data_IF_265252968583
#
_entry.id   IF_265252968583
#
_cell.length_a   1.000
_cell.length_b   1.000
_cell.length_c   1.000
_cell.angle_alpha   90.00
_cell.angle_beta   90.00
_cell.angle_gamma   90.00
#
_symmetry.space_group_name_H-M   'P 1'
#
loop_
_entity.id
_entity.type
_entity.pdbx_description
1 polymer ?
#
# COMPACT_ATOMS: atom_id res chain seq x y z
N UNK A 1 -21.73 74.07 7.74
CA UNK A 1 -20.03 73.86 7.49
C UNK A 1 -19.54 73.43 8.77
N UNK A 2 -19.50 72.10 9.00
CA UNK A 2 -19.04 71.47 10.40
C UNK A 2 -18.37 70.45 9.56
N UNK A 3 -16.97 70.37 10.61
CA UNK A 3 -16.41 69.18 10.08
C UNK A 3 -16.24 67.91 10.97
N UNK A 4 -15.86 66.67 9.93
CA UNK A 4 -15.97 65.18 10.54
C UNK A 4 -15.80 64.87 11.70
N UNK A 5 -16.01 63.79 12.19
CA UNK A 5 -15.70 63.12 13.25
C UNK A 5 -16.16 61.04 12.96
N UNK A 6 -16.18 60.59 12.16
CA UNK A 6 -16.44 59.27 11.83
C UNK A 6 -15.34 58.52 12.13
N UNK A 7 -15.37 57.62 13.61
CA UNK A 7 -14.51 56.82 14.31
C UNK A 7 -14.65 55.26 13.67
N UNK A 8 -13.38 54.84 13.02
CA UNK A 8 -13.11 53.59 12.79
C UNK A 8 -13.48 52.69 13.74
N UNK A 9 -13.96 51.87 14.30
CA UNK A 9 -14.23 51.04 15.20
C UNK A 9 -13.74 49.76 14.56
N UNK A 10 -12.74 49.48 14.28
CA UNK A 10 -12.17 48.17 13.75
C UNK A 10 -12.38 47.19 15.36
N UNK A 11 -13.29 46.27 14.93
CA UNK A 11 -13.53 45.09 15.55
C UNK A 11 -12.54 44.04 14.96
N UNK A 12 -10.83 44.16 15.51
CA UNK A 12 -10.01 42.52 15.78
C UNK A 12 -10.91 41.65 16.06
N UNK A 13 -11.52 40.88 15.02
CA UNK A 13 -12.01 39.02 15.10
C UNK A 13 -10.78 38.65 15.47
N UNK A 14 -10.25 38.20 16.80
CA UNK A 14 -8.60 37.67 17.32
C UNK A 14 -9.01 36.04 16.41
N UNK A 15 -8.59 36.07 14.93
CA UNK A 15 -7.76 35.01 14.35
C UNK A 15 -6.63 34.38 15.01
N UNK A 16 -6.94 33.64 15.95
CA UNK A 16 -6.05 32.56 16.44
C UNK A 16 -5.62 31.88 15.58
N UNK A 17 -4.96 31.77 14.71
CA UNK A 17 -4.37 31.27 13.49
C UNK A 17 -4.15 29.71 14.08
N UNK A 18 -4.33 28.84 13.00
CA UNK A 18 -3.57 27.18 13.39
C UNK A 18 -2.28 27.11 13.84
N UNK A 19 -2.49 27.25 15.29
CA UNK A 19 -1.24 26.27 15.97
C UNK A 19 -0.82 24.96 15.50
N UNK A 20 0.80 25.38 14.86
CA UNK A 20 1.51 24.65 14.20
C UNK A 20 1.59 23.48 14.62
N UNK A 21 0.37 22.20 14.23
CA UNK A 21 0.03 21.14 14.33
C UNK A 21 1.24 20.28 13.28
N UNK A 22 2.21 19.40 13.84
CA UNK A 22 2.97 18.75 12.78
C UNK A 22 2.66 18.24 11.60
N UNK A 23 3.26 18.79 10.36
CA UNK A 23 3.22 18.28 8.70
C UNK A 23 3.34 16.80 8.68
N UNK A 24 2.52 16.56 8.04
CA UNK A 24 2.33 14.92 7.98
C UNK A 24 2.54 14.52 6.61
N UNK A 25 3.76 14.34 5.73
CA UNK A 25 4.41 13.90 4.42
C UNK A 25 2.88 13.00 4.06
N UNK A 26 2.71 13.39 2.63
CA UNK A 26 1.48 12.13 1.88
C UNK A 26 2.31 10.92 1.84
N UNK A 27 1.35 10.86 2.46
CA UNK A 27 0.57 8.76 2.07
C UNK A 27 1.93 8.45 3.26
N UNK A 28 1.83 7.48 4.50
CA UNK A 28 2.69 6.89 5.04
C UNK A 28 3.38 5.72 4.08
N UNK A 29 3.07 5.24 2.90
CA UNK A 29 3.34 4.63 2.34
C UNK A 29 4.89 5.26 1.51
N UNK A 30 5.22 6.80 1.57
CA UNK A 30 6.49 7.39 0.85
C UNK A 30 8.04 6.92 2.29
N UNK A 31 7.68 7.27 3.21
CA UNK A 31 8.92 7.06 3.59
C UNK A 31 9.28 5.13 4.09
N UNK A 32 9.27 4.65 2.91
CA UNK A 32 9.73 3.04 2.54
C UNK A 32 11.38 3.13 3.42
N UNK A 33 11.46 2.58 4.27
CA UNK A 33 13.15 2.56 4.48
C UNK A 33 13.35 1.20 3.82
N UNK A 34 14.59 0.90 3.38
CA UNK A 34 15.00 0.04 2.79
C UNK A 34 15.78 -1.21 3.32
N UNK A 35 16.52 -0.71 5.03
CA UNK A 35 16.66 -1.74 5.81
C UNK A 35 15.82 -1.68 7.12
N UNK A 36 15.48 -2.56 7.95
CA UNK A 36 15.49 -2.69 9.16
C UNK A 36 16.55 -2.38 10.37
N UNK A 37 16.25 -1.84 11.79
CA UNK A 37 16.94 -1.40 12.48
C UNK A 37 17.35 -3.21 13.84
N UNK A 38 16.09 -4.01 13.56
CA UNK A 38 15.91 -4.70 14.32
C UNK A 38 17.13 -5.42 14.38
N UNK A 39 17.06 -6.30 15.97
CA UNK A 39 18.28 -7.07 15.81
C UNK A 39 18.10 -8.36 15.59
N UNK A 40 17.00 -9.09 15.67
CA UNK A 40 16.05 -9.78 15.50
C UNK A 40 15.02 -10.38 15.25
N UNK A 41 14.17 -10.91 14.72
CA UNK A 41 13.10 -11.48 14.96
C UNK A 41 12.07 -10.51 14.08
N UNK A 42 11.88 -10.37 13.26
CA UNK A 42 11.44 -9.41 12.06
C UNK A 42 9.97 -9.62 11.94
N UNK A 43 8.72 -9.93 12.57
CA UNK A 43 7.62 -10.97 12.83
C UNK A 43 6.61 -9.98 12.78
N UNK A 44 6.85 -8.53 13.03
CA UNK A 44 5.65 -7.58 13.48
C UNK A 44 5.96 -6.22 12.33
N UNK A 45 4.88 -5.42 12.54
CA UNK A 45 4.95 -4.28 11.73
C UNK A 45 6.10 -3.01 12.16
N UNK A 46 6.72 -3.21 13.93
CA UNK A 46 7.80 -2.52 14.16
C UNK A 46 8.94 -2.82 12.95
N UNK A 47 9.21 -4.13 12.05
CA UNK A 47 10.20 -4.25 11.44
C UNK A 47 9.37 -3.17 10.18
N UNK A 48 10.40 -2.42 9.37
CA UNK A 48 10.05 -1.37 8.41
C UNK A 48 9.98 -2.40 7.00
N UNK A 49 11.26 -3.12 7.23
CA UNK A 49 10.83 -4.44 6.04
C UNK A 49 9.35 -5.15 6.09
N UNK A 50 9.21 -5.84 7.21
CA UNK A 50 8.21 -6.23 7.60
C UNK A 50 6.70 -5.44 7.48
N UNK A 51 6.41 -4.23 7.61
CA UNK A 51 5.83 -3.16 7.57
C UNK A 51 5.41 -2.68 6.34
N UNK A 52 6.58 -2.83 5.01
CA UNK A 52 6.34 -2.66 4.11
C UNK A 52 6.27 -3.53 2.80
N UNK A 53 6.09 -4.99 3.73
CA UNK A 53 6.10 -6.22 2.80
C UNK A 53 7.08 -6.32 1.40
N UNK A 54 8.09 -6.31 2.00
CA UNK A 54 9.49 -6.42 2.06
C UNK A 54 10.11 -7.00 2.67
N UNK A 55 11.06 -8.29 2.02
CA UNK A 55 12.38 -8.89 2.90
C UNK A 55 12.95 -8.20 3.24
N UNK A 56 14.21 -8.52 4.04
CA UNK A 56 15.32 -8.18 4.81
C UNK A 56 16.48 -8.69 4.01
N UNK A 57 17.05 -7.85 3.79
CA UNK A 57 18.25 -7.79 2.92
C UNK A 57 19.72 -7.79 4.18
N UNK A 58 20.58 -7.90 3.12
CA UNK A 58 22.20 -8.28 4.14
C UNK A 58 22.63 -6.74 4.78
N UNK A 59 21.87 -5.49 4.61
CA UNK A 59 22.28 -4.17 5.10
C UNK A 59 21.21 -4.44 6.63
N UNK A 60 20.14 -4.86 6.23
CA UNK A 60 19.59 -4.88 7.81
C UNK A 60 20.19 -5.52 9.14
N UNK A 61 19.69 -4.74 10.49
CA UNK A 61 20.70 -5.34 11.44
C UNK A 61 19.63 -6.62 12.02
N UNK A 62 18.93 -7.00 11.41
CA UNK A 62 18.15 -8.42 12.23
C UNK A 62 19.50 -9.41 12.01
N UNK A 63 20.04 -9.66 10.87
CA UNK A 63 21.01 -10.99 11.07
C UNK A 63 20.44 -12.07 10.09
N UNK A 64 21.25 -13.26 10.58
CA UNK A 64 21.19 -14.10 9.51
C UNK A 64 19.71 -15.28 10.29
N UNK A 65 19.36 -14.72 11.86
CA UNK A 65 18.60 -15.75 12.01
C UNK A 65 17.09 -14.47 11.84
N UNK A 66 16.65 -14.40 10.98
CA UNK A 66 15.49 -13.06 10.40
C UNK A 66 14.65 -13.93 10.08
N UNK A 67 13.28 -13.97 11.21
CA UNK A 67 12.45 -14.70 10.74
C UNK A 67 10.89 -13.73 10.27
N UNK A 68 11.51 -12.77 9.08
CA UNK A 68 10.37 -12.15 8.36
C UNK A 68 9.98 -12.88 7.49
N UNK A 69 9.02 -13.29 7.16
CA UNK A 69 7.84 -14.27 6.49
C UNK A 69 7.99 -13.80 4.88
N UNK A 70 7.90 -12.16 4.82
CA UNK A 70 8.98 -11.48 3.46
C UNK A 70 9.74 -11.96 2.58
N UNK A 71 10.58 -12.62 2.89
CA UNK A 71 11.90 -13.28 2.86
C UNK A 71 11.78 -14.47 2.01
N UNK A 72 10.64 -14.92 1.40
CA UNK A 72 10.14 -16.25 1.33
C UNK A 72 9.02 -15.78 0.41
N UNK A 73 8.84 -14.26 -0.40
CA UNK A 73 8.19 -14.03 -1.65
C UNK A 73 8.85 -14.58 -2.74
N UNK A 74 9.62 -15.09 -2.74
CA UNK A 74 10.22 -15.99 -4.10
C UNK A 74 8.65 -16.97 -3.86
N UNK A 75 8.25 -17.60 -3.27
CA UNK A 75 6.57 -18.61 -3.51
C UNK A 75 5.82 -18.13 -4.29
N UNK A 76 5.59 -16.67 -4.21
CA UNK A 76 4.33 -15.77 -5.09
C UNK A 76 5.33 -15.51 -6.78
N UNK A 77 6.41 -14.97 -6.90
CA UNK A 77 7.26 -14.09 -7.83
C UNK A 77 7.85 -15.09 -8.30
N UNK A 78 8.15 -15.79 -8.00
CA UNK A 78 9.16 -16.69 -8.57
C UNK A 78 11.32 -15.83 -7.95
N UNK A 79 12.20 -16.82 -8.28
CA UNK A 79 13.26 -15.84 -8.28
C UNK A 79 13.74 -14.98 -9.34
N UNK A 80 13.41 -14.72 -10.17
CA UNK A 80 14.19 -13.91 -11.34
C UNK A 80 14.79 -12.62 -11.18
N UNK A 81 13.72 -11.97 -9.74
CA UNK A 81 13.82 -11.03 -9.21
C UNK A 81 13.87 -10.63 -7.77
N UNK A 82 14.34 -9.72 -7.23
CA UNK A 82 13.85 -9.29 -5.28
C UNK A 82 12.41 -8.63 -5.92
N UNK A 83 11.63 -9.20 -5.32
CA UNK A 83 10.32 -8.44 -5.40
C UNK A 83 9.79 -7.70 -4.36
N UNK A 84 8.73 -6.74 -3.60
CA UNK A 84 8.24 -6.55 -2.69
C UNK A 84 6.74 -6.69 -2.68
N UNK A 85 5.82 -6.90 -2.16
CA UNK A 85 4.70 -7.64 -2.12
C UNK A 85 4.10 -5.79 -1.60
N UNK A 86 2.97 -5.75 -2.95
CA UNK A 86 1.93 -4.04 -2.58
C UNK A 86 1.77 -4.15 -1.37
N UNK A 87 1.20 -3.00 -0.63
CA UNK A 87 0.79 -2.83 0.86
C UNK A 87 -0.32 -3.81 0.96
N UNK A 88 -1.19 -3.83 0.24
CA UNK A 88 -2.68 -4.27 0.35
C UNK A 88 -2.68 -5.94 0.26
N UNK A 89 -2.10 -6.34 -0.98
CA UNK A 89 -1.40 -8.03 -0.66
C UNK A 89 -0.48 -8.19 0.71
N UNK A 90 0.26 -7.44 1.09
CA UNK A 90 0.87 -7.54 2.50
C UNK A 90 0.39 -7.58 3.24
N UNK A 91 -0.59 -6.62 3.87
CA UNK A 91 -1.75 -6.69 4.57
C UNK A 91 -2.46 -8.20 4.37
N UNK A 92 -3.09 -8.58 3.49
CA UNK A 92 -3.57 -9.60 3.41
C UNK A 92 -3.15 -10.88 4.03
N UNK A 93 -1.62 -11.29 3.59
CA UNK A 93 -0.39 -11.84 4.37
C UNK A 93 -0.53 -11.94 5.61
N UNK A 94 -0.21 -10.94 6.33
CA UNK A 94 -0.26 -10.73 7.57
C UNK A 94 -1.49 -11.16 8.78
N UNK A 95 -2.62 -10.96 8.25
CA UNK A 95 -4.33 -11.22 8.55
C UNK A 95 -4.20 -12.82 8.43
N UNK A 96 -3.72 -13.75 7.16
CA UNK A 96 -4.21 -14.79 6.75
C UNK A 96 -2.76 -16.02 7.22
N UNK A 97 -1.48 -15.53 7.60
CA UNK A 97 -0.95 -15.80 7.91
C UNK A 97 0.04 -15.60 9.12
N UNK A 98 0.39 -16.76 9.62
CA UNK A 98 1.64 -16.14 10.83
C UNK A 98 3.53 -16.18 10.83
N UNK A 99 3.82 -17.20 10.13
CA UNK A 99 5.30 -17.65 9.31
C UNK A 99 5.83 -18.22 8.03
N UNK A 100 6.72 -18.20 7.61
CA UNK A 100 7.07 -18.74 6.37
C UNK A 100 6.52 -19.94 5.96
N UNK A 101 6.12 -20.62 6.82
CA UNK A 101 5.63 -21.82 6.55
C UNK A 101 4.06 -22.26 6.81
N UNK A 102 3.36 -21.63 7.39
CA UNK A 102 1.91 -20.78 6.38
C UNK A 102 1.84 -20.22 5.13
N UNK A 103 2.81 -19.35 5.12
CA UNK A 103 3.19 -18.76 3.91
C UNK A 103 3.11 -20.01 2.77
N UNK A 104 3.90 -20.51 2.41
CA UNK A 104 4.21 -21.91 1.56
C UNK A 104 3.35 -22.33 1.34
N UNK A 105 2.09 -22.78 2.54
CA UNK A 105 0.96 -23.59 2.32
C UNK A 105 -0.58 -22.95 1.59
N UNK A 106 -0.20 -21.28 1.24
CA UNK A 106 -1.20 -20.86 0.32
C UNK A 106 -1.30 -21.62 -0.80
N UNK A 107 -2.71 -21.66 -1.08
CA UNK A 107 -3.00 -22.62 -2.67
C UNK A 107 -3.22 -21.57 -3.70
N UNK A 108 -1.65 -21.55 -4.62
CA UNK A 108 -1.60 -20.29 -5.69
C UNK A 108 -2.69 -20.72 -6.85
N UNK A 109 -2.91 -21.83 -7.10
CA UNK A 109 -4.01 -21.91 -7.89
C UNK A 109 -5.36 -21.18 -7.38
N UNK A 110 -5.85 -21.63 -6.28
CA UNK A 110 -6.82 -20.94 -5.84
C UNK A 110 -6.58 -19.42 -5.67
N UNK A 111 -5.72 -18.84 -5.01
CA UNK A 111 -5.64 -17.31 -4.79
C UNK A 111 -6.16 -16.73 -6.54
N UNK A 112 -5.00 -17.73 -7.71
CA UNK A 112 -4.82 -17.15 -9.08
C UNK A 112 -6.28 -17.01 -9.46
N UNK A 113 -7.08 -18.41 -9.06
CA UNK A 113 -8.65 -18.29 -9.63
C UNK A 113 -9.86 -16.79 -9.04
N UNK A 114 -9.28 -16.82 -8.05
CA UNK A 114 -9.53 -15.79 -6.65
C UNK A 114 -9.86 -14.58 -7.40
N UNK A 115 -8.47 -13.74 -7.63
CA UNK A 115 -8.00 -12.57 -8.55
C UNK A 115 -8.61 -12.39 -9.91
N UNK A 116 -8.46 -14.07 -10.70
CA UNK A 116 -8.94 -14.24 -12.15
C UNK A 116 -10.51 -13.56 -12.04
N UNK A 117 -11.17 -14.19 -11.16
CA UNK A 117 -12.71 -14.15 -10.89
C UNK A 117 -13.16 -13.01 -10.87
N UNK A 118 -12.42 -12.20 -10.34
CA UNK A 118 -12.59 -10.23 -10.10
C UNK A 118 -12.16 -9.79 -11.46
N UNK A 119 -11.05 -10.40 -12.24
CA UNK A 119 -10.61 -9.65 -13.56
C UNK A 119 -11.67 -9.66 -14.76
N UNK A 120 -12.39 -10.82 -14.56
CA UNK A 120 -13.43 -10.94 -15.44
C UNK A 120 -14.71 -10.38 -15.53
N UNK A 121 -15.05 -9.99 -14.10
CA UNK A 121 -16.12 -9.44 -13.96
C UNK A 121 -15.89 -7.87 -13.70
N UNK A 122 -14.39 -6.75 -13.69
CA UNK A 122 -14.21 -5.86 -14.34
C UNK A 122 -13.44 -6.23 -15.72
N UNK A 123 -14.26 -4.96 -16.47
CA UNK A 123 -13.48 -4.64 -17.57
C UNK A 123 -12.00 -5.26 -17.90
N UNK A 124 -11.14 -4.66 -16.48
CA UNK A 124 -9.69 -4.89 -16.10
C UNK A 124 -9.11 -5.94 -17.51
N UNK A 125 -9.67 -6.72 -17.55
CA UNK A 125 -8.79 -7.80 -19.07
C UNK A 125 -8.79 -7.15 -20.14
N UNK A 126 -9.92 -6.03 -20.61
CA UNK A 126 -9.85 -5.38 -21.74
C UNK A 126 -8.71 -4.26 -21.45
N UNK A 127 -8.65 -3.62 -20.23
CA UNK A 127 -7.40 -2.19 -20.04
C UNK A 127 -6.17 -2.56 -19.80
N UNK A 128 -5.59 -3.82 -19.54
CA UNK A 128 -4.22 -4.10 -19.36
C UNK A 128 -3.92 -5.18 -20.67
N UNK A 129 -3.43 -4.71 -21.46
CA UNK A 129 -2.56 -5.81 -22.52
C UNK A 129 -1.35 -7.09 -22.28
N UNK A 130 -0.98 -6.54 -21.24
CA UNK A 130 -0.33 -7.96 -20.26
C UNK A 130 -1.19 -8.50 -19.68
N UNK A 131 -2.30 -8.67 -19.20
CA UNK A 131 -3.20 -9.52 -18.36
C UNK A 131 -4.08 -9.92 -19.71
N UNK A 132 -4.48 -9.36 -20.86
CA UNK A 132 -5.27 -10.12 -21.86
C UNK A 132 -4.30 -10.93 -22.38
N UNK A 133 -2.83 -10.53 -22.31
CA UNK A 133 -1.85 -11.59 -22.75
C UNK A 133 -1.39 -12.73 -22.24
N UNK A 134 -1.45 -12.46 -21.21
CA UNK A 134 -1.41 -13.57 -19.95
C UNK A 134 -2.35 -14.80 -19.79
N UNK A 135 -3.93 -14.30 -19.83
CA UNK A 135 -5.53 -14.95 -20.02
C UNK A 135 -5.26 -15.89 -21.42
N UNK A 136 -4.90 -15.53 -22.31
CA UNK A 136 -4.84 -15.78 -23.97
C UNK A 136 -3.92 -17.14 -23.56
N UNK A 137 -2.52 -17.32 -22.99
CA UNK A 137 -1.29 -18.23 -23.29
C UNK A 137 -1.85 -19.28 -21.75
N UNK A 138 -2.59 -18.44 -20.80
CA UNK A 138 -3.37 -19.45 -19.61
C UNK A 138 -4.15 -20.96 -20.19
N UNK A 139 -4.86 -20.44 -21.11
CA UNK A 139 -5.73 -21.57 -21.72
C UNK A 139 -5.06 -22.25 -22.46
N UNK A 140 -4.03 -22.52 -22.65
CA UNK A 140 -3.00 -22.91 -23.78
C UNK A 140 -1.82 -23.71 -23.53
N UNK A 141 -1.28 -23.64 -22.05
CA UNK A 141 -0.13 -23.75 -21.92
C UNK A 141 -0.31 -25.17 -20.68
N UNK A 142 0.95 -26.26 -21.04
CA UNK A 142 0.60 -27.39 -19.99
C UNK A 142 0.81 -27.01 -18.72
N UNK A 143 0.53 -28.03 -17.87
CA UNK A 143 0.69 -27.98 -16.20
C UNK A 143 2.38 -28.14 -15.71
N UNK A 144 3.53 -28.25 -16.44
CA UNK A 144 4.40 -27.70 -15.96
C UNK A 144 5.12 -26.37 -16.24
N UNK A 145 4.46 -25.81 -17.27
CA UNK A 145 4.51 -24.13 -17.13
C UNK A 145 3.80 -23.36 -16.67
N UNK A 146 2.66 -24.07 -15.91
CA UNK A 146 1.67 -23.36 -14.93
C UNK A 146 2.76 -22.25 -13.60
N UNK A 147 2.91 -23.34 -13.29
CA UNK A 147 3.87 -22.40 -12.26
C UNK A 147 4.15 -20.92 -12.27
N UNK A 148 5.55 -21.03 -13.31
CA UNK A 148 6.26 -19.98 -14.22
C UNK A 148 4.55 -18.96 -14.61
N UNK A 149 3.55 -19.67 -15.04
CA UNK A 149 2.92 -18.54 -15.68
C UNK A 149 2.13 -17.84 -14.33
N UNK A 150 1.44 -18.63 -13.30
CA UNK A 150 1.13 -17.97 -12.18
C UNK A 150 2.30 -16.92 -11.25
N UNK A 151 3.29 -17.59 -11.28
CA UNK A 151 4.26 -16.29 -10.67
C UNK A 151 4.03 -14.82 -11.49
N UNK A 152 4.70 -15.16 -12.82
CA UNK A 152 4.07 -14.01 -13.81
C UNK A 152 2.88 -13.17 -13.38
N UNK A 153 1.55 -13.57 -13.01
CA UNK A 153 0.25 -13.35 -13.05
C UNK A 153 0.61 -12.59 -11.45
N UNK A 154 1.41 -13.23 -10.43
CA UNK A 154 1.41 -12.76 -9.63
C UNK A 154 2.11 -11.63 -9.16
N UNK A 155 3.32 -11.26 -9.74
CA UNK A 155 4.28 -10.38 -10.03
C UNK A 155 3.32 -8.93 -10.56
N UNK A 156 2.61 -9.31 -11.71
CA UNK A 156 1.76 -8.38 -11.75
C UNK A 156 1.00 -7.26 -11.38
N UNK A 157 0.26 -8.23 -10.44
CA UNK A 157 -0.90 -7.73 -9.42
C UNK A 157 -0.45 -7.65 -8.18
N UNK A 158 0.34 -8.07 -7.66
CA UNK A 158 0.57 -8.46 -6.01
C UNK A 158 1.79 -8.19 -5.94
N UNK A 159 2.90 -7.54 -6.50
CA UNK A 159 4.10 -6.99 -6.56
C UNK A 159 3.93 -5.26 -6.55
N UNK A 160 4.82 -4.92 -5.79
CA UNK A 160 4.61 -3.10 -5.74
C UNK A 160 5.37 -2.55 -6.92
N UNK A 161 6.22 -3.23 -7.97
CA UNK A 161 6.77 -2.69 -9.52
C UNK A 161 6.75 -2.98 -10.65
N UNK A 162 5.56 -3.62 -10.95
CA UNK A 162 5.75 -4.80 -12.09
C UNK A 162 4.20 -3.72 -12.73
N UNK A 163 3.19 -3.17 -12.43
CA UNK A 163 1.95 -2.72 -13.31
C UNK A 163 1.51 -1.36 -12.59
N UNK A 164 0.47 -0.81 -13.38
CA UNK A 164 -0.54 0.63 -13.02
C UNK A 164 -1.40 -0.22 -12.60
N UNK A 165 -2.06 -0.96 -12.14
CA UNK A 165 -3.08 -1.91 -11.85
C UNK A 165 -2.73 -2.97 -10.51
N UNK A 166 -3.11 -3.03 -9.43
CA UNK A 166 -2.82 -4.57 -8.72
C UNK A 166 -4.15 -4.70 -8.13
N UNK A 167 -4.42 -5.85 -7.93
CA UNK A 167 -5.47 -6.49 -6.79
C UNK A 167 -5.60 -5.98 -5.25
N UNK A 168 -6.64 -5.15 -5.02
CA UNK A 168 -7.02 -5.11 -3.61
C UNK A 168 -8.01 -5.99 -3.40
N UNK A 169 -7.37 -6.27 -2.06
CA UNK A 169 -8.03 -7.72 -1.18
C UNK A 169 -9.15 -7.05 -0.28
N UNK A 170 -8.83 -5.37 0.16
CA UNK A 170 -9.96 -4.32 0.75
C UNK A 170 -11.26 -4.45 -0.16
N UNK A 171 -10.72 -4.46 -1.46
CA UNK A 171 -11.87 -4.17 -2.25
C UNK A 171 -12.47 -5.10 -3.25
N UNK A 172 -11.44 -6.71 -2.71
CA UNK A 172 -11.86 -7.29 -4.08
C UNK A 172 -11.81 -6.85 -5.47
N UNK A 173 -11.29 -6.20 -5.74
CA UNK A 173 -10.90 -5.81 -7.29
C UNK A 173 -9.59 -5.35 -7.50
N UNK A 174 -9.33 -4.87 -9.03
CA UNK A 174 -8.26 -3.98 -9.35
C UNK A 174 -8.40 -2.64 -9.36
N UNK A 175 -7.21 -2.05 -8.54
CA UNK A 175 -6.87 -0.73 -8.54
C UNK A 175 -5.87 -0.02 -9.07
N UNK A 176 -6.20 1.04 -9.57
CA UNK A 176 -4.75 1.95 -10.34
C UNK A 176 -4.00 2.11 -9.29
N UNK A 177 -2.84 2.39 -9.51
CA UNK A 177 -1.54 2.83 -8.52
C UNK A 177 -1.77 4.19 -8.00
N UNK A 178 -1.88 5.17 -8.89
CA UNK A 178 -2.31 6.73 -8.84
C UNK A 178 -3.53 7.41 -8.37
N UNK A 179 -4.52 6.32 -8.57
CA UNK A 179 -6.16 6.35 -7.76
C UNK A 179 -6.11 5.85 -6.21
N UNK A 180 -5.68 4.81 -6.06
CA UNK A 180 -6.23 4.47 -4.53
C UNK A 180 -4.71 3.97 -3.95
N UNK A 181 -4.89 4.05 -2.87
CA UNK A 181 -3.09 3.89 -2.09
C UNK A 181 -3.88 3.06 -0.77
N UNK A 182 -3.04 2.20 -0.25
CA UNK A 182 -3.07 1.43 0.93
C UNK A 182 -2.50 2.21 2.16
N UNK A 183 -3.39 2.28 3.49
CA UNK A 183 -2.68 2.87 4.43
C UNK A 183 -1.98 1.94 5.23
N UNK A 184 -0.67 1.85 5.48
CA UNK A 184 0.02 0.62 6.23
C UNK A 184 -0.54 1.19 7.76
N UNK A 185 -1.16 1.87 8.05
CA UNK A 185 -1.30 2.25 9.76
C UNK A 185 -2.55 2.05 9.87
N UNK A 186 -3.76 2.40 8.90
CA UNK A 186 -4.95 2.01 9.31
C UNK A 186 -5.48 0.58 8.46
N UNK A 187 -4.56 0.50 7.36
CA UNK A 187 -4.84 -0.94 7.11
C UNK A 187 -5.86 -1.53 6.21
N UNK A 188 -6.33 -0.21 5.29
CA UNK A 188 -7.40 -0.05 4.39
C UNK A 188 -6.92 0.73 2.96
N UNK A 189 -7.28 0.15 2.34
CA UNK A 189 -7.20 0.84 0.76
C UNK A 189 -8.21 2.11 1.11
N UNK A 190 -7.71 3.12 0.34
CA UNK A 190 -7.95 4.81 0.39
C UNK A 190 -7.88 5.17 -0.66
N UNK A 191 -8.82 6.45 -1.09
CA UNK A 191 -9.07 7.14 -2.48
C UNK A 191 -7.46 7.77 -2.46
N UNK A 192 -7.08 8.39 -3.54
CA UNK A 192 -5.57 9.07 -3.78
C UNK A 192 -5.92 10.54 -3.01
N UNK A 193 -7.18 11.01 -2.69
CA UNK A 193 -7.79 11.90 -2.19
C UNK A 193 -7.59 12.04 -0.81
N UNK A 194 -7.68 11.10 -0.43
CA UNK A 194 -7.45 10.26 1.04
C UNK A 194 -5.72 10.61 1.43
N UNK A 195 -5.90 10.69 3.33
CA UNK A 195 -4.86 10.95 3.88
C UNK A 195 -4.63 10.45 5.43
N UNK A 196 -3.79 10.02 5.70
CA UNK A 196 -3.66 9.54 6.86
C UNK A 196 -3.42 10.48 8.34
N UNK A 197 -4.35 11.17 8.83
CA UNK A 197 -3.95 12.39 10.06
C UNK A 197 -3.24 11.90 10.89
N UNK A 198 -2.17 12.18 11.34
CA UNK A 198 -1.03 11.57 12.09
C UNK A 198 -1.14 12.26 13.93
N UNK A 199 -2.38 12.71 14.07
CA UNK A 199 -2.99 13.53 15.28
C UNK A 199 -4.00 12.30 15.59
N UNK A 200 -5.02 12.11 14.88
CA UNK A 200 -6.58 11.52 14.86
C UNK A 200 -6.21 9.87 14.68
N UNK A 201 -4.99 9.47 14.09
CA UNK A 201 -4.70 8.53 14.01
C UNK A 201 -5.66 7.76 13.05
N UNK A 202 -6.33 8.45 12.10
CA UNK A 202 -7.28 7.76 11.20
C UNK A 202 -7.12 8.60 9.59
N UNK A 203 -7.65 7.57 8.38
CA UNK A 203 -8.22 8.25 7.31
C UNK A 203 -8.70 9.56 7.06
N UNK A 204 -8.35 10.09 6.59
CA UNK A 204 -9.27 11.63 5.97
C UNK A 204 -9.09 11.87 4.92
N UNK A 205 -10.52 12.43 3.97
CA UNK A 205 -10.78 13.18 2.84
C UNK A 205 -10.37 14.41 2.83
N UNK A 206 -9.81 14.31 1.39
CA UNK A 206 -9.28 16.01 0.93
C UNK A 206 -8.26 16.13 1.27
N UNK A 207 -6.97 16.18 0.05
CA UNK A 207 -5.56 16.45 0.62
C UNK A 207 -5.36 18.20 0.49
N UNK A 208 -6.56 18.85 0.41
CA UNK A 208 -6.54 20.38 0.53
C UNK A 208 -7.10 20.96 1.98
N UNK A 209 -8.24 20.20 2.60
CA UNK A 209 -8.87 20.08 3.61
C UNK A 209 -8.11 19.94 4.71
N UNK A 210 -8.03 20.70 6.00
CA UNK A 210 -7.88 20.36 7.35
C UNK A 210 -8.56 19.09 7.64
N UNK A 211 -7.63 18.31 8.72
CA UNK A 211 -8.65 17.36 9.06
C UNK A 211 -9.47 17.79 10.21
N UNK A 212 -11.36 16.88 9.98
CA UNK A 212 -12.10 17.33 11.10
C UNK A 212 -11.98 16.64 12.33
N UNK A 213 -11.22 17.33 13.22
CA UNK A 213 -11.19 16.44 14.26
C UNK A 213 -9.79 18.19 15.17
N UNK A 214 -8.50 17.49 14.24
CA UNK A 214 -7.35 18.34 14.78
C UNK A 214 -6.97 20.19 14.26
N UNK A 215 -7.57 20.06 13.14
CA UNK A 215 -7.33 20.90 11.73
C UNK A 215 -6.01 20.98 11.21
N UNK A 216 -5.57 19.66 11.71
CA UNK A 216 -3.90 19.37 11.00
C UNK A 216 -4.37 19.04 9.38
N UNK A 217 -3.12 19.42 8.53
CA UNK A 217 -3.37 19.51 7.14
C UNK A 217 -2.20 18.94 6.86
N UNK A 218 -2.07 18.60 5.37
CA UNK A 218 -0.46 18.12 5.00
C UNK A 218 -0.23 19.49 3.81
N UNK A 219 1.02 19.90 4.20
CA UNK A 219 2.01 21.11 3.59
C UNK A 219 2.65 20.29 2.49
N UNK A 220 2.35 21.22 1.23
CA UNK A 220 2.85 20.46 0.14
C UNK A 220 4.50 21.49 0.33
N UNK A 221 5.66 21.21 0.52
CA UNK A 221 7.24 21.77 0.65
C UNK A 221 7.18 21.35 -1.18
#
# INVERSE_FOLDING_TARGET
MWIDDYSDDDDEEQNTGPKSGQITEKNPNYEKKDKCKCSKGCTKRTCACFKFGSGCNPSCGCGPSCQNMFNHLEYFFGNEKKYSANPCFSNWLVENVKNADELKQIDRNQLQERIMKAACYSDACGYDDKLGKWAKKWKKISNDEKLDHIQKFFRMLLSSKDSSYYYSFCREDFEQEDCTWHCVKCQECNDWREWHCGECKKCTYGITLPCNGCGGGIIFC
#
